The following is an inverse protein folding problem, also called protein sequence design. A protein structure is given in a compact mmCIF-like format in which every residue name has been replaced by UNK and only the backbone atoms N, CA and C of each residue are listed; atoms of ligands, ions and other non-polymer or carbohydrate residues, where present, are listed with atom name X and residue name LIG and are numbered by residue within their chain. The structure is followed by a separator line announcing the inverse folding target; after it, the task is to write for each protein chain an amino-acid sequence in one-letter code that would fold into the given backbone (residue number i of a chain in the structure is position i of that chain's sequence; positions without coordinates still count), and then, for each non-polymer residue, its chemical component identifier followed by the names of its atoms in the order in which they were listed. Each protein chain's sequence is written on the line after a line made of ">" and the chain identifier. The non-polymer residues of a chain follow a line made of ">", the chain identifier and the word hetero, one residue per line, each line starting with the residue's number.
data_IF_808571029696
#
_entry.id   IF_808571029696
#
_cell.length_a   1.000
_cell.length_b   1.000
_cell.length_c   1.000
_cell.angle_alpha   90.00
_cell.angle_beta   90.00
_cell.angle_gamma   90.00
#
_symmetry.space_group_name_H-M   'P 1'
#
loop_
_entity.id
_entity.type
_entity.pdbx_description
1 polymer ?
#
# COMPACT_ATOMS: atom_id res chain seq x y z
N UNK A 1 34.46 -13.38 -5.48
CA UNK A 1 33.94 -12.48 -6.50
C UNK A 1 33.26 -13.40 -7.66
N UNK A 2 32.46 -13.50 -7.81
CA UNK A 2 31.89 -13.99 -9.29
C UNK A 2 30.60 -13.73 -9.58
N UNK A 3 30.02 -13.12 -10.68
CA UNK A 3 28.68 -12.94 -11.67
C UNK A 3 28.07 -13.92 -11.51
N UNK A 4 26.42 -13.65 -11.45
CA UNK A 4 25.33 -14.41 -12.21
C UNK A 4 24.64 -13.07 -12.83
N UNK A 5 24.52 -13.39 -14.02
CA UNK A 5 23.85 -12.48 -15.23
C UNK A 5 22.41 -13.04 -15.82
N UNK A 6 21.08 -12.75 -15.65
CA UNK A 6 20.30 -12.80 -16.24
C UNK A 6 19.83 -11.86 -17.13
N UNK A 7 19.90 -11.59 -18.39
CA UNK A 7 18.92 -10.77 -19.70
C UNK A 7 18.61 -11.60 -20.48
N UNK A 8 17.03 -11.45 -20.45
CA UNK A 8 16.63 -11.09 -21.84
C UNK A 8 14.86 -10.08 -21.58
N UNK A 9 14.96 -9.12 -22.07
CA UNK A 9 13.18 -8.99 -22.12
C UNK A 9 13.44 -9.00 -23.84
N UNK A 10 11.63 -8.94 -24.32
CA UNK A 10 11.22 -7.08 -23.90
C UNK A 10 9.91 -7.53 -23.92
N UNK A 11 8.49 -7.05 -23.51
CA UNK A 11 7.08 -6.36 -24.08
C UNK A 11 6.12 -7.21 -23.95
N UNK A 12 5.78 -7.05 -22.94
CA UNK A 12 4.03 -7.39 -22.97
C UNK A 12 3.49 -6.65 -22.27
N UNK A 13 2.49 -5.26 -22.81
CA UNK A 13 1.68 -4.36 -21.80
C UNK A 13 0.55 -5.18 -21.05
N UNK A 14 0.73 -5.46 -19.91
CA UNK A 14 0.04 -5.88 -18.84
C UNK A 14 -1.35 -5.29 -19.07
N UNK A 15 -2.53 -6.07 -19.65
CA UNK A 15 -3.95 -5.74 -19.68
C UNK A 15 -4.29 -5.44 -18.13
N UNK A 16 -5.06 -3.59 -18.11
CA UNK A 16 -5.72 -3.11 -17.01
C UNK A 16 -6.42 -4.65 -16.03
N UNK A 17 -6.98 -5.78 -16.52
CA UNK A 17 -7.44 -6.68 -15.56
C UNK A 17 -6.27 -7.78 -14.56
N UNK A 18 -4.87 -7.23 -15.04
CA UNK A 18 -4.47 -7.65 -14.21
C UNK A 18 -3.65 -7.58 -12.98
N UNK A 19 -4.06 -6.13 -12.68
CA UNK A 19 -3.88 -5.19 -11.45
C UNK A 19 -4.23 -5.29 -10.22
N UNK A 20 -4.46 -7.28 -9.84
CA UNK A 20 -5.09 -7.47 -8.64
C UNK A 20 -3.28 -7.13 -7.83
N UNK A 21 -2.99 -6.43 -6.78
CA UNK A 21 -2.22 -6.63 -5.67
C UNK A 21 -3.09 -7.43 -4.58
N UNK A 22 -1.94 -8.28 -4.97
CA UNK A 22 -1.36 -8.89 -4.03
C UNK A 22 -1.32 -10.43 -4.20
N UNK A 23 -0.72 -10.30 -5.64
CA UNK A 23 0.02 -11.80 -6.24
C UNK A 23 1.08 -12.73 -5.04
N UNK A 24 0.74 -13.07 -3.75
CA UNK A 24 1.42 -13.65 -2.77
C UNK A 24 2.95 -12.85 -2.72
N UNK A 25 3.24 -11.86 -1.69
CA UNK A 25 4.57 -11.88 -0.75
C UNK A 25 4.93 -12.92 -0.66
N UNK A 26 5.61 -14.17 -1.52
CA UNK A 26 6.76 -14.99 -1.01
C UNK A 26 7.44 -14.06 -0.62
N UNK A 27 7.88 -14.58 0.51
CA UNK A 27 9.33 -14.22 1.03
C UNK A 27 10.68 -14.82 -0.03
N UNK A 28 11.60 -13.79 -0.17
CA UNK A 28 12.61 -13.69 -0.56
C UNK A 28 13.85 -15.14 0.48
N UNK A 29 13.57 -15.97 0.27
CA UNK A 29 14.69 -16.83 1.57
C UNK A 29 15.38 -15.98 1.35
N UNK A 30 16.21 -15.75 2.78
CA UNK A 30 16.50 -17.13 3.92
C UNK A 30 15.42 -16.12 5.15
N UNK A 31 14.66 -15.00 4.81
CA UNK A 31 13.64 -13.48 5.50
C UNK A 31 12.34 -15.00 6.19
N UNK A 32 11.55 -15.69 6.01
CA UNK A 32 10.65 -16.44 5.91
C UNK A 32 11.00 -17.05 7.57
N UNK A 33 12.10 -17.52 8.02
CA UNK A 33 12.31 -18.31 8.96
C UNK A 33 12.60 -17.43 10.34
N UNK A 34 13.14 -16.51 10.04
CA UNK A 34 13.51 -15.59 11.29
C UNK A 34 12.22 -14.48 11.45
N UNK A 35 10.91 -14.59 10.48
CA UNK A 35 9.97 -13.64 10.93
C UNK A 35 8.45 -14.45 11.22
N UNK A 36 8.49 -15.59 10.90
CA UNK A 36 7.43 -16.65 10.61
C UNK A 36 6.38 -17.04 11.93
N UNK A 37 7.20 -16.28 13.08
CA UNK A 37 5.83 -16.18 14.16
C UNK A 37 5.45 -14.67 14.53
N UNK A 38 5.95 -13.58 13.70
CA UNK A 38 5.42 -12.50 14.06
C UNK A 38 4.71 -12.11 12.65
N UNK A 39 4.94 -12.92 11.30
CA UNK A 39 4.18 -12.20 10.36
C UNK A 39 3.10 -13.46 9.65
N UNK A 40 2.19 -13.01 9.62
CA UNK A 40 1.09 -13.52 8.75
C UNK A 40 0.59 -12.87 7.22
N UNK A 41 0.37 -13.91 6.38
CA UNK A 41 0.35 -13.24 4.90
C UNK A 41 -1.49 -13.45 4.71
N UNK A 42 -1.86 -12.66 5.06
CA UNK A 42 -3.97 -12.96 4.35
C UNK A 42 -3.59 -12.31 2.90
N UNK A 43 -4.09 -13.34 1.81
CA UNK A 43 -4.75 -12.33 0.53
C UNK A 43 -6.14 -11.95 1.09
N UNK A 44 -6.51 -10.81 0.29
CA UNK A 44 -7.81 -10.07 0.33
C UNK A 44 -8.05 -8.78 -0.76
N UNK A 45 -9.17 -8.05 -0.11
CA UNK A 45 -9.62 -7.06 -0.92
C UNK A 45 -9.00 -5.95 -0.23
N UNK A 46 -8.75 -4.69 -0.33
CA UNK A 46 -8.60 -3.69 0.66
C UNK A 46 -10.37 -3.06 0.43
N UNK A 47 -10.64 -3.20 0.00
CA UNK A 47 -12.24 -2.46 -0.09
C UNK A 47 -13.10 -3.74 0.52
N UNK A 48 -12.72 -4.49 1.13
CA UNK A 48 -13.24 -5.88 1.92
C UNK A 48 -12.57 -6.30 3.16
N UNK A 49 -11.97 -6.26 3.70
CA UNK A 49 -11.23 -6.40 4.93
C UNK A 49 -12.15 -7.36 5.83
N UNK A 50 -11.40 -8.89 5.59
CA UNK A 50 -12.32 -10.00 6.09
C UNK A 50 -11.21 -9.77 7.83
N UNK A 51 -11.55 -9.06 8.56
CA UNK A 51 -11.16 -8.34 9.83
C UNK A 51 -12.05 -7.71 10.52
N UNK A 52 -12.61 -7.91 11.98
CA UNK A 52 -13.43 -7.22 12.79
C UNK A 52 -13.12 -5.71 12.68
N UNK A 53 -13.81 -4.94 13.16
CA UNK A 53 -13.75 -3.79 13.61
C UNK A 53 -12.32 -3.45 14.50
N UNK A 54 -11.98 -2.48 14.68
CA UNK A 54 -11.19 -1.69 15.76
C UNK A 54 -10.04 -3.23 16.14
N UNK A 55 -9.46 -3.71 15.10
CA UNK A 55 -8.30 -5.11 15.25
C UNK A 55 -7.35 -4.87 15.42
N UNK A 56 -6.68 -3.37 14.82
CA UNK A 56 -5.34 -3.25 14.37
C UNK A 56 -4.97 -1.97 15.10
N UNK A 57 -3.76 -1.89 16.17
CA UNK A 57 -3.02 -0.91 16.22
C UNK A 57 -2.74 0.37 15.65
N UNK A 58 -2.13 -0.49 14.05
CA UNK A 58 -1.32 0.02 13.48
C UNK A 58 -1.72 -0.40 12.18
N UNK A 59 -2.06 0.61 10.94
CA UNK A 59 -2.49 -0.02 9.69
C UNK A 59 -1.54 0.87 9.11
N UNK A 60 -0.73 0.57 7.81
CA UNK A 60 -0.23 1.13 7.29
C UNK A 60 -0.44 0.41 5.45
N UNK A 61 0.09 1.08 4.68
CA UNK A 61 0.07 1.13 3.31
C UNK A 61 1.16 1.92 2.68
N UNK A 62 1.24 0.84 1.69
CA UNK A 62 2.89 1.51 0.56
C UNK A 62 2.56 1.07 -0.49
N UNK A 63 2.03 2.16 -1.32
CA UNK A 63 2.38 2.00 -3.15
C UNK A 63 1.13 1.12 -3.15
N UNK A 64 0.14 1.49 -2.85
CA UNK A 64 -0.94 0.87 -2.70
C UNK A 64 -2.48 1.32 -2.97
N UNK A 65 -2.45 2.74 -2.44
CA UNK A 65 -4.07 3.35 -2.50
C UNK A 65 -3.90 4.14 -3.71
N UNK A 66 -2.97 4.52 -4.33
CA UNK A 66 -2.96 4.95 -5.19
C UNK A 66 -3.10 4.50 -6.77
N UNK A 67 -3.70 2.83 -6.68
CA UNK A 67 -3.52 2.09 -7.72
C UNK A 67 -5.13 1.76 -7.36
N UNK A 68 -6.08 2.05 -6.68
CA UNK A 68 -7.03 1.34 -6.36
C UNK A 68 -8.24 2.45 -7.37
N UNK A 69 -8.73 2.11 -8.35
CA UNK A 69 -9.50 3.19 -9.27
C UNK A 69 -10.70 2.89 -8.77
N UNK A 70 -11.45 1.99 -8.70
CA UNK A 70 -12.86 1.73 -8.20
C UNK A 70 -13.00 1.29 -6.91
N UNK A 71 -13.90 2.08 -5.63
CA UNK A 71 -13.94 1.91 -4.51
C UNK A 71 -12.66 1.88 -3.66
N UNK A 72 -11.77 3.05 -3.81
CA UNK A 72 -11.01 3.96 -3.10
C UNK A 72 -10.96 4.28 -2.05
N UNK A 73 -11.92 4.95 -1.96
CA UNK A 73 -12.92 5.49 -0.70
C UNK A 73 -13.21 4.36 0.27
N UNK A 74 -14.07 2.96 -0.59
CA UNK A 74 -14.02 2.24 0.23
C UNK A 74 -13.10 1.21 0.99
N UNK A 75 -11.54 1.38 0.43
CA UNK A 75 -10.91 0.78 0.83
C UNK A 75 -10.08 1.55 2.08
N UNK A 76 -10.31 3.03 2.04
CA UNK A 76 -9.65 3.51 3.00
C UNK A 76 -11.07 3.65 4.11
N UNK A 77 -11.84 3.45 3.93
CA UNK A 77 -12.94 3.13 5.16
C UNK A 77 -12.60 1.78 6.00
N UNK A 78 -12.33 1.15 4.88
CA UNK A 78 -12.13 -0.36 5.73
C UNK A 78 -10.78 -0.24 6.37
N UNK A 79 -9.74 0.21 6.01
CA UNK A 79 -8.71 0.29 6.55
C UNK A 79 -8.66 1.01 7.91
N UNK A 80 -9.57 2.37 8.04
CA UNK A 80 -9.70 3.17 9.26
C UNK A 80 -10.57 2.35 10.39
N UNK A 81 -12.00 1.48 9.62
CA UNK A 81 -12.45 0.69 10.47
C UNK A 81 -12.13 -0.39 11.17
N UNK A 82 -11.26 -1.22 10.44
CA UNK A 82 -10.15 -1.45 11.57
C UNK A 82 -9.15 -1.22 12.30
N UNK A 83 -8.29 -0.33 12.51
CA UNK A 83 -7.80 0.48 13.15
C UNK A 83 -8.80 1.08 14.29
N UNK A 84 -7.70 0.44 15.64
CA UNK A 84 -8.54 0.60 16.93
C UNK A 84 -8.48 1.94 17.04
N UNK A 85 -9.25 2.32 17.74
CA UNK A 85 -9.87 3.88 18.60
C UNK A 85 -8.16 4.52 19.56
N UNK A 86 -7.81 5.73 18.59
CA UNK A 86 -6.22 6.18 18.77
C UNK A 86 -5.17 5.21 18.66
N UNK A 87 -5.54 4.10 17.35
CA UNK A 87 -4.55 3.41 17.16
C UNK A 87 -4.02 4.56 15.74
N UNK A 88 -3.05 4.35 15.18
CA UNK A 88 -2.13 5.20 13.89
C UNK A 88 -2.24 4.67 12.59
N UNK A 89 -2.50 5.30 11.96
CA UNK A 89 -2.13 5.26 10.29
C UNK A 89 -1.43 5.95 9.02
N UNK A 90 -0.73 5.14 8.95
CA UNK A 90 0.41 5.33 7.76
C UNK A 90 0.80 5.41 6.59
N UNK A 91 0.90 6.14 5.53
CA UNK A 91 0.16 5.68 4.15
C UNK A 91 2.15 6.19 3.64
N UNK A 92 2.28 5.71 2.64
CA UNK A 92 3.32 6.26 1.37
C UNK A 92 2.84 5.89 0.45
N UNK A 93 3.12 7.07 -0.58
CA UNK A 93 1.99 6.89 -1.64
C UNK A 93 2.87 8.56 -2.20
N UNK A 94 2.76 8.07 -3.52
CA UNK A 94 2.99 9.26 -4.64
C UNK A 94 2.24 10.60 -4.27
N UNK A 95 2.71 11.27 -4.89
CA UNK A 95 2.34 12.93 -4.43
C UNK A 95 1.13 12.83 -5.31
N UNK A 96 0.99 12.56 -6.44
CA UNK A 96 0.15 12.48 -7.89
C UNK A 96 0.25 11.08 -8.93
N UNK A 97 -0.85 10.57 -9.05
CA UNK A 97 -0.95 9.69 -10.03
C UNK A 97 -1.84 10.31 -11.22
N UNK A 98 -1.88 10.53 -12.55
CA UNK A 98 -2.13 11.54 -13.31
C UNK A 98 -3.55 10.24 -13.51
N UNK A 99 -2.69 8.54 -13.91
CA UNK A 99 -3.73 7.17 -14.67
C UNK A 99 -4.83 7.11 -14.26
N UNK A 100 -4.84 7.59 -12.44
CA UNK A 100 -5.88 6.80 -11.40
C UNK A 100 -6.61 8.52 -10.78
N UNK A 101 -6.44 8.93 -10.75
CA UNK A 101 -6.89 10.33 -10.82
C UNK A 101 -6.58 10.61 -8.99
N UNK A 102 -5.39 10.19 -8.62
CA UNK A 102 -4.96 10.03 -7.26
C UNK A 102 -3.89 11.27 -6.36
N UNK A 103 -4.63 11.94 -6.15
CA UNK A 103 -3.40 13.56 -5.67
C UNK A 103 -3.82 13.70 -4.02
N UNK A 104 -2.31 13.93 -3.24
CA UNK A 104 -2.60 14.07 -1.62
C UNK A 104 -2.46 15.45 -2.04
N UNK A 105 -3.47 15.98 -1.46
CA UNK A 105 -3.95 17.23 -1.41
C UNK A 105 -4.56 17.64 0.21
N UNK A 106 -5.36 18.67 0.45
CA UNK A 106 -5.96 18.97 1.13
C UNK A 106 -7.58 18.47 1.36
N UNK A 107 -8.08 18.10 0.02
CA UNK A 107 -9.18 17.07 0.00
C UNK A 107 -8.92 16.03 0.39
N UNK A 108 -8.01 15.66 -0.07
CA UNK A 108 -7.78 14.39 0.89
C UNK A 108 -7.77 14.29 2.60
N UNK A 109 -7.23 14.98 2.83
CA UNK A 109 -7.03 15.47 4.15
C UNK A 109 -8.00 15.38 5.04
N UNK A 110 -9.05 16.61 4.05
CA UNK A 110 -10.56 16.76 5.21
C UNK A 110 -10.93 15.18 4.90
N UNK A 111 -11.28 14.44 3.94
CA UNK A 111 -11.66 13.31 4.00
C UNK A 111 -11.86 12.25 4.76
N UNK A 112 -9.77 12.26 5.31
CA UNK A 112 -9.20 11.06 6.21
C UNK A 112 -9.86 11.68 7.36
N UNK A 113 -9.78 13.06 7.95
CA UNK A 113 -10.51 13.52 8.85
C UNK A 113 -12.07 13.27 9.09
N UNK A 114 -12.79 13.35 7.95
CA UNK A 114 -14.62 13.00 8.37
C UNK A 114 -14.06 11.38 8.42
N UNK A 115 -13.44 10.74 7.90
CA UNK A 115 -13.27 9.18 8.29
C UNK A 115 -12.96 9.36 9.58
N UNK A 116 -12.58 10.00 10.63
CA UNK A 116 -12.52 9.72 12.37
C UNK A 116 -10.99 9.89 12.44
N UNK A 117 -10.57 10.44 11.15
CA UNK A 117 -8.95 10.05 11.82
C UNK A 117 -8.20 11.81 12.38
N UNK A 118 -7.82 11.67 13.33
CA UNK A 118 -7.13 13.42 14.39
C UNK A 118 -5.81 13.08 13.46
N UNK A 119 -5.17 14.41 13.82
CA UNK A 119 -3.86 14.54 13.83
C UNK A 119 -3.47 14.25 12.25
N UNK A 120 -3.96 14.93 10.49
CA UNK A 120 -3.46 14.46 9.64
C UNK A 120 -2.74 15.23 9.28
N UNK A 121 -1.34 14.55 9.16
CA UNK A 121 -0.03 15.21 8.29
C UNK A 121 0.81 14.50 7.42
N UNK A 122 0.92 15.18 6.44
CA UNK A 122 1.42 14.92 4.95
C UNK A 122 2.82 15.00 5.04
N UNK A 123 4.15 14.53 5.23
CA UNK A 123 5.37 14.41 5.33
C UNK A 123 5.97 14.31 3.57
N UNK A 124 6.84 15.40 2.69
CA UNK A 124 7.18 14.92 1.56
C UNK A 124 8.29 14.06 1.94
N UNK A 125 8.72 12.86 0.81
CA UNK A 125 9.68 12.05 1.10
C UNK A 125 10.11 12.47 -0.34
N UNK A 126 11.65 12.67 -0.71
CA UNK A 126 12.10 12.66 -1.26
C UNK A 126 12.93 11.38 -1.80
N UNK A 127 12.36 10.50 -2.76
CA UNK A 127 13.78 9.28 -2.95
C UNK A 127 14.14 9.70 -4.03
N UNK A 128 15.40 9.54 -4.32
CA UNK A 128 16.73 9.95 -5.44
C UNK A 128 16.93 8.32 -5.61
N UNK A 129 16.68 8.25 -6.72
CA UNK A 129 17.08 7.44 -7.77
C UNK A 129 18.71 7.18 -8.12
N UNK A 130 19.49 6.10 -8.15
CA UNK A 130 20.88 6.52 -8.64
C UNK A 130 20.24 6.70 -10.25
N UNK A 131 21.21 7.76 -10.81
CA UNK A 131 21.21 7.59 -12.48
C UNK A 131 21.64 7.00 -13.08
N UNK A 132 22.77 6.05 -12.45
CA UNK A 132 23.59 4.98 -13.04
C UNK A 132 23.28 4.29 -12.86
N UNK A 133 23.08 2.87 -13.34
CA UNK A 133 23.48 1.46 -12.99
C UNK A 133 24.67 0.74 -12.95
#
# INVERSE_FOLDING_TARGET
>A
MSHHIIKKRPSKFLKPSELSVVKKARPLYPLKALLSDRVRFKEGDARNISFPDNYFDIVVSSFAIHIIRKGREDALKEMIRVLKPGGKFAIVEPVKERWTGWVVDDKLKTKLQELGLKNVKFHPIIISYPKKR
#
